data_IF_903663115512
#
_entry.id   IF_903663115512
#
_cell.length_a   1.000
_cell.length_b   1.000
_cell.length_c   1.000
_cell.angle_alpha   90.00
_cell.angle_beta   90.00
_cell.angle_gamma   90.00
#
_symmetry.space_group_name_H-M   'P 1'
#
loop_
_entity.id
_entity.type
_entity.pdbx_description
1 polymer ?
#
# COMPACT_ATOMS: atom_id res chain seq x y z
N UNK A 1 8.02 22.87 -7.01
CA UNK A 1 7.09 21.77 -6.15
C UNK A 1 7.01 22.42 -4.64
N UNK A 2 8.21 22.07 -3.96
CA UNK A 2 8.13 22.18 -1.80
C UNK A 2 7.77 23.66 -1.99
N UNK A 3 8.74 24.48 -2.75
CA UNK A 3 8.38 26.13 -2.64
C UNK A 3 7.05 26.71 -3.07
N UNK A 4 6.23 25.74 -4.19
CA UNK A 4 5.96 26.48 -4.81
C UNK A 4 4.48 25.95 -3.89
N UNK A 5 4.05 24.67 -3.66
CA UNK A 5 3.37 24.44 -2.85
C UNK A 5 3.26 24.83 -1.60
N UNK A 6 4.26 25.13 -0.96
CA UNK A 6 4.33 25.21 0.74
C UNK A 6 3.85 24.31 1.36
N UNK A 7 4.41 22.88 0.76
CA UNK A 7 4.11 21.57 1.54
C UNK A 7 5.05 21.33 2.35
N UNK A 8 4.94 20.30 3.64
CA UNK A 8 5.66 19.91 4.75
C UNK A 8 6.00 18.28 3.84
N UNK A 9 5.15 17.72 2.93
CA UNK A 9 5.58 16.65 2.15
C UNK A 9 5.09 17.06 1.15
N UNK A 10 6.30 16.31 -0.35
CA UNK A 10 5.99 16.84 -1.44
C UNK A 10 6.32 14.94 -1.96
N UNK A 11 5.28 14.66 -3.27
CA UNK A 11 5.43 13.03 -3.71
C UNK A 11 5.72 13.31 -5.13
N UNK A 12 6.18 12.21 -6.32
CA UNK A 12 6.36 12.07 -7.52
C UNK A 12 5.92 11.09 -7.88
N UNK A 13 6.17 11.35 -9.15
CA UNK A 13 5.99 9.75 -9.94
C UNK A 13 6.93 8.58 -9.73
N UNK A 14 6.58 7.93 -9.62
CA UNK A 14 7.71 6.32 -9.53
C UNK A 14 6.81 5.43 -11.08
N UNK A 15 7.67 5.15 -11.55
CA UNK A 15 7.87 3.91 -12.87
C UNK A 15 8.84 2.95 -12.29
N UNK A 16 7.47 1.69 -12.19
CA UNK A 16 8.60 0.94 -11.79
C UNK A 16 8.68 -0.26 -13.16
N UNK A 17 10.12 -0.51 -12.53
CA UNK A 17 10.92 -1.54 -13.89
C UNK A 17 11.21 -3.05 -12.72
N UNK A 18 11.02 -3.94 -14.05
CA UNK A 18 10.75 -5.25 -13.64
C UNK A 18 11.96 -5.54 -14.49
N UNK A 19 12.53 -6.75 -13.93
CA UNK A 19 13.90 -7.22 -14.90
C UNK A 19 13.34 -8.25 -16.09
N UNK A 20 14.06 -8.09 -17.09
CA UNK A 20 13.94 -8.65 -18.36
C UNK A 20 13.79 -9.95 -18.26
N UNK A 21 12.35 -10.59 -19.38
CA UNK A 21 12.24 -12.26 -19.23
C UNK A 21 11.59 -12.81 -17.86
N UNK A 22 10.95 -11.89 -17.33
CA UNK A 22 9.49 -12.22 -16.31
C UNK A 22 8.52 -12.75 -16.78
N UNK A 23 8.70 -13.87 -16.36
CA UNK A 23 7.49 -14.37 -16.80
C UNK A 23 5.67 -14.57 -16.19
N UNK A 24 5.80 -13.51 -14.86
CA UNK A 24 4.67 -13.39 -13.89
C UNK A 24 3.99 -12.37 -14.81
N UNK A 25 2.36 -12.27 -14.22
CA UNK A 25 2.01 -10.81 -14.72
C UNK A 25 2.80 -9.68 -15.38
N UNK A 26 3.80 -9.82 -15.32
CA UNK A 26 4.45 -8.63 -15.33
C UNK A 26 3.93 -6.79 -16.01
N UNK A 27 2.79 -6.62 -16.22
CA UNK A 27 2.51 -5.37 -16.81
C UNK A 27 1.12 -5.12 -15.55
N UNK A 28 0.78 -6.11 -14.61
CA UNK A 28 0.40 -6.17 -13.30
C UNK A 28 1.00 -5.71 -12.06
N UNK A 29 2.53 -6.27 -12.11
CA UNK A 29 3.47 -5.91 -11.21
C UNK A 29 3.48 -4.00 -11.46
N UNK A 30 4.11 -4.00 -13.04
CA UNK A 30 4.71 -3.00 -13.44
C UNK A 30 3.53 -1.92 -12.83
N UNK A 31 2.22 -1.85 -12.89
CA UNK A 31 1.47 -1.13 -12.43
C UNK A 31 1.08 -1.17 -11.13
N UNK A 32 1.26 -1.98 -10.08
CA UNK A 32 1.22 -2.35 -8.83
C UNK A 32 2.02 -1.51 -8.16
N UNK A 33 3.22 -0.94 -8.79
CA UNK A 33 4.58 -0.79 -8.05
C UNK A 33 4.83 0.92 -8.44
N UNK A 34 4.06 1.41 -9.67
CA UNK A 34 4.08 2.24 -10.11
C UNK A 34 3.30 3.51 -9.70
N UNK A 35 3.52 4.82 -9.36
CA UNK A 35 2.44 6.13 -9.26
C UNK A 35 2.64 6.81 -10.48
N UNK A 36 1.30 6.49 -11.70
CA UNK A 36 1.70 7.14 -12.29
C UNK A 36 0.30 8.57 -12.53
N UNK A 37 0.60 9.53 -11.92
CA UNK A 37 -0.81 10.53 -11.07
C UNK A 37 -0.14 11.51 -12.54
N UNK A 38 -0.94 11.52 -13.47
CA UNK A 38 -0.57 13.18 -14.48
C UNK A 38 -1.39 14.30 -13.53
N UNK A 39 -1.02 15.38 -13.95
CA UNK A 39 -1.17 16.32 -13.95
C UNK A 39 -0.39 17.34 -13.45
N UNK A 40 -0.44 18.84 -12.85
CA UNK A 40 0.41 19.70 -12.79
C UNK A 40 0.61 19.49 -11.64
N UNK A 41 1.97 20.37 -10.69
CA UNK A 41 2.54 20.59 -9.21
C UNK A 41 1.87 21.33 -8.86
N UNK A 42 0.88 20.24 -7.27
CA UNK A 42 -0.14 20.81 -6.78
C UNK A 42 -0.25 20.66 -5.09
N UNK A 43 -1.17 20.97 -4.63
CA UNK A 43 -1.73 20.58 -3.31
C UNK A 43 -2.65 19.26 -3.07
N UNK A 44 -2.03 18.33 -2.93
CA UNK A 44 -3.38 17.23 -2.80
C UNK A 44 -3.71 17.01 -1.00
N UNK A 45 -4.94 16.08 -1.59
CA UNK A 45 -5.64 16.01 -0.34
C UNK A 45 -5.24 14.92 0.48
N UNK A 46 -4.65 13.54 -0.02
CA UNK A 46 -4.59 12.35 0.32
C UNK A 46 -2.84 12.10 0.03
N UNK A 47 -2.35 11.89 0.95
CA UNK A 47 -0.72 11.44 0.85
C UNK A 47 -0.61 10.24 0.29
N UNK A 48 0.63 9.83 -0.06
CA UNK A 48 0.95 8.58 -1.09
C UNK A 48 1.95 7.65 0.38
N UNK A 49 2.44 6.52 -0.33
CA UNK A 49 3.78 5.87 0.18
C UNK A 49 5.03 6.90 -0.14
N UNK A 50 6.01 6.61 0.92
CA UNK A 50 6.98 7.17 1.16
C UNK A 50 8.06 7.03 -0.03
N UNK A 51 7.94 6.36 -1.27
CA UNK A 51 9.06 5.40 -2.04
C UNK A 51 9.36 6.92 -3.36
N UNK A 52 8.37 7.78 -3.56
CA UNK A 52 9.11 8.46 -3.44
C UNK A 52 8.45 10.34 -3.05
N UNK A 53 9.25 10.53 -2.06
CA UNK A 53 8.61 11.69 -1.32
C UNK A 53 9.95 12.18 -0.96
N UNK A 54 9.84 13.95 -0.85
CA UNK A 54 10.70 14.96 0.00
C UNK A 54 9.82 15.51 1.39
N UNK A 55 10.39 15.38 2.29
CA UNK A 55 9.76 15.32 3.69
C UNK A 55 10.58 16.79 4.01
N UNK A 56 9.97 17.62 5.13
CA UNK A 56 10.44 18.48 5.66
C UNK A 56 10.77 17.82 6.87
N UNK A 57 12.39 18.07 7.74
CA UNK A 57 12.69 17.39 8.81
C UNK A 57 11.89 18.35 9.99
N UNK A 58 11.55 19.93 9.90
CA UNK A 58 10.84 20.43 10.80
C UNK A 58 9.59 19.77 10.91
N UNK A 59 8.85 19.29 9.89
CA UNK A 59 7.13 18.82 10.53
C UNK A 59 7.73 17.52 11.12
N UNK A 60 8.88 16.85 11.56
CA UNK A 60 8.82 15.77 12.33
C UNK A 60 9.63 15.27 13.41
N UNK A 61 10.46 17.04 13.94
CA UNK A 61 10.83 17.48 15.22
C UNK A 61 10.29 16.73 16.05
N UNK A 62 8.62 16.87 16.88
CA UNK A 62 8.43 15.91 17.50
C UNK A 62 8.41 14.75 17.90
N UNK A 63 8.70 14.05 16.92
CA UNK A 63 8.62 12.26 16.71
C UNK A 63 9.64 12.04 16.71
N UNK A 64 9.98 11.11 17.74
CA UNK A 64 11.37 10.63 18.42
C UNK A 64 10.79 8.88 18.22
N UNK A 65 11.29 7.87 18.17
CA UNK A 65 10.93 7.96 16.75
C UNK A 65 10.28 8.64 15.29
N UNK A 66 10.65 9.20 14.13
CA UNK A 66 10.07 9.29 13.05
C UNK A 66 8.95 8.49 12.68
N UNK A 67 9.44 6.81 12.45
CA UNK A 67 8.73 5.94 12.26
C UNK A 67 8.48 5.05 13.70
N UNK A 68 7.76 4.48 13.58
CA UNK A 68 6.78 3.74 14.39
C UNK A 68 7.77 2.18 14.55
N UNK A 69 8.26 1.82 15.09
CA UNK A 69 9.49 0.80 15.21
C UNK A 69 8.20 -0.66 15.29
N UNK A 70 7.09 -0.33 15.81
CA UNK A 70 6.04 -1.68 16.07
C UNK A 70 5.48 -1.97 14.45
N UNK A 71 5.15 -0.77 13.67
CA UNK A 71 5.26 -1.00 12.32
C UNK A 71 5.94 -1.44 11.29
N UNK A 72 7.24 -1.97 11.60
CA UNK A 72 8.26 -2.27 10.75
C UNK A 72 7.96 -3.67 10.10
N UNK A 73 7.23 -4.97 11.00
CA UNK A 73 6.75 -6.07 10.56
C UNK A 73 5.42 -5.95 9.99
N UNK A 74 4.65 -5.59 9.94
CA UNK A 74 3.29 -4.89 9.53
C UNK A 74 3.19 -4.67 8.53
N UNK A 75 3.80 -3.10 8.22
CA UNK A 75 4.07 -2.00 6.79
C UNK A 75 2.87 -1.26 7.90
N UNK A 76 2.82 0.09 7.00
CA UNK A 76 1.44 1.38 7.48
C UNK A 76 2.80 2.04 8.25
N UNK A 77 4.34 2.55 8.65
CA UNK A 77 4.46 3.19 8.91
C UNK A 77 4.67 4.81 8.68
N UNK A 78 4.32 4.83 7.02
CA UNK A 78 4.46 6.30 6.32
C UNK A 78 3.14 6.79 6.77
N UNK A 79 2.01 5.88 6.62
CA UNK A 79 0.58 5.78 6.99
C UNK A 79 0.17 6.87 8.49
N UNK A 80 1.18 6.20 9.34
CA UNK A 80 1.09 6.47 10.99
C UNK A 80 1.41 8.25 11.04
N UNK A 81 2.73 8.11 9.92
CA UNK A 81 3.59 9.31 9.61
C UNK A 81 2.74 11.02 9.18
N UNK A 82 1.95 10.20 8.28
CA UNK A 82 1.26 11.37 7.21
C UNK A 82 0.09 11.36 8.09
N UNK A 83 -0.71 10.57 8.76
CA UNK A 83 -1.48 10.95 9.88
C UNK A 83 -1.34 11.82 10.88
N UNK A 84 0.00 12.32 11.44
CA UNK A 84 0.84 12.50 12.41
C UNK A 84 0.85 14.05 12.07
N UNK A 85 1.06 14.47 10.60
CA UNK A 85 1.67 15.73 9.73
C UNK A 85 0.41 15.96 9.51
N UNK A 86 -0.71 15.59 9.19
CA UNK A 86 -2.06 16.21 9.06
C UNK A 86 -2.58 16.41 10.40
N UNK A 87 -2.79 15.81 11.34
CA UNK A 87 -2.79 16.05 12.50
C UNK A 87 -2.38 17.40 13.37
N UNK A 88 -1.23 17.93 12.75
CA UNK A 88 -1.39 19.28 12.86
C UNK A 88 -1.29 20.40 11.70
N UNK A 89 -2.07 20.08 11.06
CA UNK A 89 -2.11 21.04 9.69
C UNK A 89 -1.35 21.29 8.66
N UNK A 90 -0.49 19.68 8.88
CA UNK A 90 0.54 19.96 7.35
C UNK A 90 -0.22 19.19 6.11
N UNK A 91 0.59 20.04 5.02
CA UNK A 91 0.14 20.09 3.84
C UNK A 91 1.11 18.93 3.20
N UNK A 92 0.07 18.53 1.79
CA UNK A 92 0.79 17.65 1.08
C UNK A 92 0.56 17.87 -0.24
N UNK A 93 2.10 17.77 -1.33
CA UNK A 93 2.08 18.62 -2.46
C UNK A 93 2.11 17.47 -3.54
N UNK A 94 2.41 17.85 -4.27
CA UNK A 94 2.52 16.78 -6.09
C UNK A 94 3.61 17.56 -6.76
N UNK A 95 4.68 16.53 -6.71
CA UNK A 95 5.45 17.35 -7.97
C UNK A 95 5.65 16.39 -9.40
N UNK A 96 5.02 16.61 -10.31
CA UNK A 96 4.66 16.33 -11.92
C UNK A 96 6.40 15.96 -12.41
N UNK A 97 7.47 16.77 -12.34
CA UNK A 97 8.48 16.62 -13.30
C UNK A 97 9.52 15.50 -12.07
N UNK A 98 8.99 15.06 -10.73
CA UNK A 98 9.94 14.89 -10.25
C UNK A 98 9.90 12.71 -10.05
N UNK A 99 10.56 12.60 -11.71
CA UNK A 99 10.49 11.39 -12.17
C UNK A 99 11.38 10.40 -11.59
N UNK A 100 10.98 9.49 -10.26
CA UNK A 100 11.91 8.37 -10.57
C UNK A 100 11.18 6.80 -10.87
N UNK A 101 12.43 6.04 -11.32
CA UNK A 101 12.44 4.32 -11.53
C UNK A 101 13.02 3.66 -9.71
N UNK A 102 11.57 2.75 -9.61
CA UNK A 102 11.73 1.78 -8.66
C UNK A 102 12.06 0.57 -9.66
N UNK A 103 13.33 -0.11 -9.20
CA UNK A 103 13.53 -1.52 -9.45
C UNK A 103 13.21 -2.58 -8.72
N UNK A 104 11.57 -3.34 -8.92
CA UNK A 104 11.03 -4.33 -8.59
C UNK A 104 11.91 -5.55 -8.15
N UNK A 105 12.42 -6.03 -7.05
CA UNK A 105 13.45 -6.85 -7.25
C UNK A 105 11.98 -8.50 -7.26
N UNK A 106 12.29 -9.61 -8.00
CA UNK A 106 12.07 -10.75 -8.42
C UNK A 106 11.07 -11.18 -7.04
N UNK A 107 11.84 -11.22 -5.67
CA UNK A 107 11.12 -11.86 -4.64
C UNK A 107 9.39 -10.75 -4.62
N UNK A 108 9.23 -9.86 -4.64
CA UNK A 108 8.32 -8.59 -4.60
C UNK A 108 7.38 -8.91 -6.17
N UNK A 109 7.53 -9.55 -6.96
CA UNK A 109 6.98 -9.60 -8.48
C UNK A 109 6.12 -10.70 -8.53
N UNK A 110 5.90 -11.77 -7.59
CA UNK A 110 5.32 -13.23 -8.14
C UNK A 110 4.33 -13.63 -6.98
N UNK A 111 3.48 -14.68 -7.94
CA UNK A 111 2.02 -14.92 -6.87
C UNK A 111 2.30 -15.25 -5.82
N UNK A 112 3.17 -15.83 -4.78
CA UNK A 112 3.33 -15.51 -3.42
C UNK A 112 3.28 -14.53 -2.79
N UNK A 113 4.17 -13.31 -3.22
CA UNK A 113 4.14 -11.78 -2.67
C UNK A 113 2.85 -11.65 -2.88
N UNK A 114 1.95 -11.52 -4.46
CA UNK A 114 0.45 -10.66 -4.34
C UNK A 114 -0.57 -11.58 -3.62
N UNK A 115 -0.56 -12.79 -3.09
CA UNK A 115 -1.17 -13.61 -2.03
C UNK A 115 -1.16 -13.01 -0.73
N UNK A 116 0.35 -12.78 -0.29
CA UNK A 116 0.19 -12.32 0.89
C UNK A 116 0.08 -10.71 1.05
N UNK A 117 0.51 -9.63 -0.09
CA UNK A 117 0.37 -8.32 -0.06
C UNK A 117 -1.02 -7.89 -0.16
N UNK A 118 -2.13 -8.98 -1.17
CA UNK A 118 -3.25 -8.25 -1.17
C UNK A 118 -4.08 -8.89 -0.24
N UNK A 119 -3.82 -10.18 0.47
CA UNK A 119 -4.20 -10.68 1.56
C UNK A 119 -4.44 -9.53 2.78
N UNK A 120 -2.79 -9.23 3.10
CA UNK A 120 -2.48 -8.41 4.00
C UNK A 120 -2.84 -6.72 4.12
N UNK A 121 -3.53 -6.38 2.76
CA UNK A 121 -3.97 -4.70 2.27
C UNK A 121 -5.17 -4.77 3.24
N UNK A 122 -6.21 -6.54 2.35
CA UNK A 122 -7.41 -6.52 3.42
C UNK A 122 -7.95 -6.43 4.46
N UNK A 123 -6.52 -7.10 5.57
CA UNK A 123 -6.66 -7.04 6.75
C UNK A 123 -6.20 -6.12 7.34
N UNK A 124 -5.59 -5.28 6.79
CA UNK A 124 -5.20 -3.69 7.31
C UNK A 124 -5.97 -2.77 7.40
N UNK A 125 -7.08 -3.06 6.02
CA UNK A 125 -8.20 -1.96 5.76
C UNK A 125 -9.13 -2.07 6.96
N UNK A 126 -9.56 -3.80 7.33
CA UNK A 126 -9.97 -3.84 8.45
C UNK A 126 -9.92 -3.69 9.98
N UNK A 127 -8.54 -4.64 10.25
CA UNK A 127 -7.66 -4.23 11.76
C UNK A 127 -8.15 -2.49 12.26
N UNK A 128 -7.82 -1.70 11.23
CA UNK A 128 -7.84 -0.24 11.85
C UNK A 128 -9.24 -0.14 12.54
N UNK A 129 -10.17 -0.52 12.08
CA UNK A 129 -11.43 -0.12 13.28
C UNK A 129 -11.71 -0.61 14.28
N UNK A 130 -10.72 -1.71 14.47
CA UNK A 130 -10.73 -2.92 15.65
C UNK A 130 -9.92 -2.06 16.48
N UNK A 131 -9.02 -1.11 16.42
CA UNK A 131 -7.96 -0.11 16.98
C UNK A 131 -8.28 0.31 18.42
N UNK A 132 -7.75 0.14 19.81
CA UNK A 132 -8.23 0.27 20.89
C UNK A 132 -8.35 1.65 21.10
N UNK A 133 -7.61 2.41 20.32
CA UNK A 133 -7.41 4.09 20.69
C UNK A 133 -8.84 4.68 19.66
N UNK A 134 -9.79 4.03 18.96
CA UNK A 134 -10.26 4.75 17.97
C UNK A 134 -11.49 3.58 17.09
N UNK A 135 -12.17 3.11 18.10
CA UNK A 135 -12.77 1.81 17.62
C UNK A 135 -13.70 2.31 16.91
N UNK A 136 -13.96 1.60 15.80
CA UNK A 136 -15.49 1.77 15.10
C UNK A 136 -16.05 0.30 14.63
N UNK A 137 -16.72 -0.28 15.17
CA UNK A 137 -16.92 -1.55 15.38
C UNK A 137 -17.90 -1.81 14.01
N UNK A 138 -18.68 -1.00 14.04
CA UNK A 138 -19.45 -0.92 12.75
C UNK A 138 -19.19 -0.68 11.70
N UNK A 139 -18.51 -0.13 11.33
CA UNK A 139 -17.30 -0.05 10.01
C UNK A 139 -16.65 -0.84 9.57
N UNK A 140 -15.96 -1.66 11.23
CA UNK A 140 -15.22 -2.35 10.79
C UNK A 140 -16.01 -3.71 10.62
N UNK A 141 -17.16 -3.98 10.54
CA UNK A 141 -18.80 -5.09 10.01
C UNK A 141 -18.68 -5.07 8.82
N UNK A 142 -19.21 -3.84 8.93
CA UNK A 142 -19.03 -3.32 7.12
C UNK A 142 -17.94 -3.79 6.28
N UNK A 143 -16.52 -3.40 6.70
CA UNK A 143 -15.94 -3.28 6.06
C UNK A 143 -15.73 -5.40 5.30
N UNK A 144 -15.92 -5.93 6.72
CA UNK A 144 -15.76 -7.69 6.32
C UNK A 144 -16.90 -8.00 5.22
N UNK A 145 -18.20 -7.57 5.56
CA UNK A 145 -19.36 -7.73 4.42
C UNK A 145 -18.67 -6.84 3.45
N UNK A 146 -18.47 -6.15 3.05
CA UNK A 146 -18.01 -5.50 1.59
C UNK A 146 -16.62 -7.15 0.91
N UNK A 147 -15.63 -7.15 2.18
CA UNK A 147 -14.72 -8.29 1.75
C UNK A 147 -15.59 -9.20 1.58
N UNK A 148 -16.70 -10.20 2.40
CA UNK A 148 -17.89 -11.16 1.71
C UNK A 148 -17.85 -11.03 0.45
N UNK A 149 -18.31 -10.33 -0.11
CA UNK A 149 -19.08 -9.73 -1.27
C UNK A 149 -17.91 -9.69 -2.35
N UNK A 150 -17.62 -8.73 -2.41
CA UNK A 150 -15.56 -8.41 -2.83
C UNK A 150 -15.38 -10.20 -3.08
N UNK A 151 -14.81 -11.07 -2.48
CA UNK A 151 -14.61 -12.55 -2.36
C UNK A 151 -15.18 -12.98 -3.24
N UNK A 152 -16.70 -13.38 -3.14
CA UNK A 152 -17.74 -13.81 -3.79
C UNK A 152 -17.96 -13.67 -5.62
N UNK A 153 -17.66 -12.41 -5.10
CA UNK A 153 -17.63 -11.42 -6.58
C UNK A 153 -16.49 -11.73 -7.29
N UNK A 154 -14.99 -12.03 -6.99
CA UNK A 154 -14.36 -12.23 -7.48
C UNK A 154 -13.52 -13.46 -7.61
N UNK A 155 -13.87 -14.30 -7.04
CA UNK A 155 -13.64 -15.30 -6.93
C UNK A 155 -14.17 -16.42 -8.50
N UNK A 156 -14.98 -16.13 -9.25
CA UNK A 156 -15.53 -16.83 -10.02
C UNK A 156 -15.04 -16.08 -11.44
N UNK A 157 -14.47 -14.63 -11.15
CA UNK A 157 -14.19 -13.77 -12.61
C UNK A 157 -12.37 -14.13 -12.16
N UNK A 158 -12.14 -14.39 -10.80
CA UNK A 158 -10.26 -14.78 -11.05
C UNK A 158 -10.02 -16.42 -11.75
N UNK A 159 -11.55 -17.46 -11.47
CA UNK A 159 -11.07 -18.39 -12.16
C UNK A 159 -11.44 -18.84 -13.55
N UNK A 160 -11.95 -17.89 -13.82
CA UNK A 160 -12.52 -17.97 -15.18
C UNK A 160 -11.29 -17.01 -15.91
N UNK A 161 -10.83 -15.75 -15.66
CA UNK A 161 -9.95 -15.31 -16.04
C UNK A 161 -8.70 -16.45 -15.93
N UNK A 162 -8.06 -16.82 -15.32
CA UNK A 162 -7.04 -18.17 -15.07
C UNK A 162 -6.84 -19.25 -16.07
N UNK A 163 -8.44 -19.58 -16.04
CA UNK A 163 -9.08 -20.59 -17.67
C UNK A 163 -8.47 -19.53 -19.17
N UNK A 164 -8.96 -18.93 -18.90
CA UNK A 164 -8.81 -18.26 -20.09
C UNK A 164 -7.23 -17.46 -20.16
N UNK A 165 -6.24 -18.08 -19.32
CA UNK A 165 -4.97 -17.38 -19.25
C UNK A 165 -5.35 -15.76 -19.65
N UNK A 166 -6.02 -15.00 -19.04
CA UNK A 166 -6.19 -13.86 -19.61
C UNK A 166 -5.36 -12.61 -18.97
N UNK A 167 -4.65 -11.18 -19.56
CA UNK A 167 -3.60 -11.12 -18.76
C UNK A 167 -4.06 -9.77 -17.36
N UNK A 168 -5.63 -9.75 -17.17
CA UNK A 168 -6.01 -9.39 -15.83
C UNK A 168 -6.49 -10.40 -14.74
N UNK A 169 -5.87 -11.62 -14.81
CA UNK A 169 -6.07 -12.80 -14.11
C UNK A 169 -5.31 -12.31 -12.38
N UNK A 170 -4.43 -11.86 -12.61
CA UNK A 170 -3.59 -10.85 -11.77
C UNK A 170 -4.38 -9.63 -10.68
N UNK A 171 -4.93 -9.20 -11.56
CA UNK A 171 -6.07 -7.95 -10.59
C UNK A 171 -6.68 -8.58 -9.87
N UNK A 172 -7.59 -9.45 -10.78
CA UNK A 172 -8.92 -10.39 -10.21
C UNK A 172 -8.66 -11.27 -8.75
N UNK A 173 -7.60 -11.90 -9.06
CA UNK A 173 -6.33 -12.70 -7.86
C UNK A 173 -6.54 -12.06 -6.62
N UNK A 174 -5.61 -10.59 -6.92
CA UNK A 174 -5.49 -9.19 -5.88
C UNK A 174 -6.71 -8.75 -5.14
N UNK A 175 -7.72 -8.25 -5.76
CA UNK A 175 -9.13 -8.16 -5.45
C UNK A 175 -10.01 -8.87 -4.88
N UNK A 176 -9.94 -10.27 -4.82
CA UNK A 176 -10.45 -11.58 -3.99
C UNK A 176 -9.69 -11.97 -3.21
N UNK A 177 -8.25 -11.85 -2.76
CA UNK A 177 -7.55 -12.17 -1.52
C UNK A 177 -7.74 -10.82 -0.70
N UNK A 178 -7.45 -9.24 -1.32
CA UNK A 178 -8.25 -8.65 -0.18
C UNK A 178 -9.21 -8.27 0.51
N UNK A 179 -10.51 -9.32 -0.67
CA UNK A 179 -11.64 -9.52 0.08
C UNK A 179 -11.66 -10.68 1.06
N UNK A 180 -10.73 -11.30 0.85
CA UNK A 180 -10.69 -12.36 1.66
C UNK A 180 -9.95 -11.72 3.21
N UNK A 181 -8.67 -11.47 2.52
CA UNK A 181 -8.09 -10.14 3.53
C UNK A 181 -8.73 -9.63 5.30
N UNK A 182 -9.74 -8.68 4.59
CA UNK A 182 -10.64 -7.97 5.12
C UNK A 182 -11.59 -8.99 6.07
N UNK A 183 -12.17 -9.42 5.80
CA UNK A 183 -12.52 -10.62 6.41
C UNK A 183 -12.06 -11.51 7.61
N UNK A 184 -11.14 -12.38 6.97
CA UNK A 184 -10.04 -12.38 7.78
C UNK A 184 -9.02 -11.93 8.24
N UNK A 185 -9.32 -10.86 9.23
CA UNK A 185 -8.33 -9.90 9.60
C UNK A 185 -7.91 -10.02 10.84
N UNK A 186 -8.45 -10.87 11.54
CA UNK A 186 -8.32 -11.53 13.72
C UNK A 186 -7.80 -12.75 13.54
N UNK A 187 -7.04 -12.74 14.77
CA UNK A 187 -6.96 -14.12 15.88
C UNK A 187 -5.96 -15.01 14.68
N UNK A 188 -5.80 -16.74 14.27
CA UNK A 188 -4.57 -17.01 13.70
C UNK A 188 -4.38 -16.30 12.50
N UNK A 189 -4.88 -15.55 11.69
CA UNK A 189 -4.85 -15.18 10.47
C UNK A 189 -4.21 -13.49 10.12
N UNK A 190 -3.28 -13.41 11.50
CA UNK A 190 -2.92 -11.99 11.63
C UNK A 190 -1.40 -11.87 10.70
N UNK A 191 -1.03 -11.38 9.83
CA UNK A 191 0.00 -11.73 8.58
C UNK A 191 1.07 -10.36 8.82
N UNK A 192 2.00 -10.86 9.25
CA UNK A 192 3.23 -10.28 9.34
C UNK A 192 4.22 -10.16 7.48
N UNK A 193 3.89 -8.89 7.08
CA UNK A 193 4.38 -9.10 6.16
C UNK A 193 5.92 -8.67 5.76
N UNK A 194 6.46 -8.14 6.83
CA UNK A 194 7.68 -7.31 6.67
C UNK A 194 8.30 -7.76 8.47
N UNK A 195 9.66 -7.70 8.46
CA UNK A 195 10.61 -7.77 9.64
C UNK A 195 11.28 -8.74 9.81
N UNK A 196 10.72 -10.15 9.29
CA UNK A 196 11.87 -11.32 9.67
C UNK A 196 13.57 -11.21 8.96
N UNK A 197 13.98 -10.23 8.06
CA UNK A 197 15.35 -10.64 7.86
C UNK A 197 15.70 -9.15 8.44
N UNK A 198 15.82 -8.46 9.22
CA UNK A 198 17.17 -7.91 9.79
C UNK A 198 17.31 -8.32 10.62
N UNK A 199 17.08 -9.51 11.10
CA UNK A 199 17.81 -10.50 12.20
C UNK A 199 18.86 -11.44 11.65
N UNK A 200 19.07 -11.58 9.89
CA UNK A 200 20.31 -12.20 9.14
C UNK A 200 20.99 -11.37 8.98
N UNK A 201 21.46 -10.06 9.08
CA UNK A 201 21.92 -9.18 8.45
C UNK A 201 23.43 -8.81 9.27
N UNK A 202 23.26 -9.58 10.75
CA UNK A 202 24.15 -8.66 11.99
C UNK A 202 25.40 -10.11 12.39
#
# INVERSE_FOLDING_TARGET
AQKETEAEVVFGPIEARLEQGYQEPHDFFKLFFSRLVSGPTRIIEKPYGCGNCLLSVAATQELKPPFNPMTNDTGGEDDLLWAYIASKGGKFGWAENAWVYEDVPSNRANWRYLTLRGFAYGHNTTAQYFDAATPNYVAGVASMAKGVVQALVMAPIALALWILRHPQRAWAYDKMLRGLGKVFWGGPFKVKLYGEKAKKAA
#
